data_IF_286647964675
#
_entry.id   IF_286647964675
#
_cell.length_a   1.000
_cell.length_b   1.000
_cell.length_c   1.000
_cell.angle_alpha   90.00
_cell.angle_beta   90.00
_cell.angle_gamma   90.00
#
_symmetry.space_group_name_H-M   'P 1'
#
loop_
_entity.id
_entity.type
_entity.pdbx_description
1 polymer ?
#
# COMPACT_ATOMS: atom_id res chain seq x y z
N UNK A 1 -101.26 32.33 1.35
CA UNK A 1 -100.67 33.25 2.76
C UNK A 1 -99.39 32.58 2.96
N UNK A 2 -98.54 33.03 2.14
CA UNK A 2 -97.05 31.63 2.56
C UNK A 2 -96.45 32.60 4.00
N UNK A 3 -97.06 32.96 4.57
CA UNK A 3 -96.11 33.56 6.42
C UNK A 3 -96.63 33.31 7.76
N UNK A 4 -96.98 32.04 7.45
CA UNK A 4 -96.95 31.52 8.96
C UNK A 4 -95.89 30.35 9.15
N UNK A 5 -95.41 29.72 8.73
CA UNK A 5 -93.80 28.78 8.41
C UNK A 5 -92.67 29.60 8.94
N UNK A 6 -92.92 30.93 8.64
CA UNK A 6 -91.95 31.64 8.68
C UNK A 6 -91.57 32.20 10.76
N UNK A 7 -92.96 31.94 11.45
CA UNK A 7 -92.85 32.47 12.81
C UNK A 7 -93.20 31.30 13.91
N UNK A 8 -93.47 29.94 13.23
CA UNK A 8 -93.45 29.06 14.28
C UNK A 8 -92.03 27.67 14.45
N UNK A 9 -91.45 28.49 13.84
CA UNK A 9 -90.29 27.88 13.92
C UNK A 9 -88.76 29.06 14.18
N UNK A 10 -89.01 30.09 15.12
CA UNK A 10 -88.01 31.26 15.75
C UNK A 10 -87.86 31.24 16.94
N UNK A 11 -89.12 30.76 18.09
CA UNK A 11 -88.97 30.70 19.48
C UNK A 11 -88.46 29.56 20.34
N UNK A 12 -89.13 28.49 19.63
CA UNK A 12 -89.15 27.31 20.15
C UNK A 12 -87.62 26.46 19.47
N UNK A 13 -87.43 26.63 18.21
CA UNK A 13 -86.13 26.26 17.55
C UNK A 13 -84.84 26.87 18.00
N UNK A 14 -85.36 28.21 18.53
CA UNK A 14 -83.73 28.99 18.87
C UNK A 14 -83.32 28.72 20.49
N UNK A 15 -84.07 28.80 21.17
CA UNK A 15 -84.27 27.93 22.36
C UNK A 15 -83.03 26.69 22.39
N UNK A 16 -83.72 25.33 21.69
CA UNK A 16 -83.15 24.34 21.25
C UNK A 16 -81.82 24.14 20.56
N UNK A 17 -81.66 25.24 19.25
CA UNK A 17 -80.06 25.66 18.82
C UNK A 17 -79.40 25.68 19.93
N UNK A 18 -79.68 27.00 20.88
CA UNK A 18 -79.00 27.54 21.93
C UNK A 18 -78.21 26.64 23.26
N UNK A 19 -79.68 25.83 23.69
CA UNK A 19 -79.18 25.07 24.86
C UNK A 19 -77.91 23.72 23.88
N UNK A 20 -79.10 23.52 22.19
CA UNK A 20 -77.81 22.20 21.96
C UNK A 20 -76.32 22.77 21.99
N UNK A 21 -76.37 24.37 21.52
CA UNK A 21 -74.81 25.28 21.02
C UNK A 21 -73.89 25.10 22.83
N UNK A 22 -74.66 25.34 23.81
CA UNK A 22 -74.44 25.16 25.01
C UNK A 22 -73.75 23.94 25.77
N UNK A 23 -74.56 22.98 25.33
CA UNK A 23 -74.29 22.01 25.70
C UNK A 23 -72.94 20.75 24.73
N UNK A 24 -72.56 20.96 23.69
CA UNK A 24 -72.02 21.17 22.93
C UNK A 24 -70.24 22.05 23.24
N UNK A 25 -70.53 22.80 23.19
CA UNK A 25 -69.55 24.14 24.46
C UNK A 25 -69.17 23.22 25.24
N UNK A 26 -69.86 23.23 26.14
CA UNK A 26 -69.37 22.43 27.25
C UNK A 26 -68.84 21.20 27.25
N UNK A 27 -68.92 20.21 26.42
CA UNK A 27 -68.61 18.80 26.09
C UNK A 27 -67.21 19.12 25.57
N UNK A 28 -67.17 20.36 24.27
CA UNK A 28 -65.89 20.53 24.24
C UNK A 28 -64.89 20.99 25.37
N UNK A 29 -65.20 21.72 26.20
CA UNK A 29 -64.95 22.23 26.59
C UNK A 29 -64.21 21.20 27.86
N UNK A 30 -65.11 20.47 28.41
CA UNK A 30 -64.66 19.14 29.52
C UNK A 30 -63.47 18.33 28.20
N UNK A 31 -63.91 18.14 27.10
CA UNK A 31 -62.70 17.71 26.59
C UNK A 31 -60.89 17.84 26.45
N UNK A 32 -61.53 18.85 26.11
CA UNK A 32 -59.84 20.29 26.11
C UNK A 32 -59.56 20.25 27.39
N UNK A 33 -60.33 20.47 28.26
CA UNK A 33 -59.40 19.98 29.71
C UNK A 33 -58.65 18.79 29.85
N UNK A 34 -59.50 17.71 29.41
CA UNK A 34 -58.67 16.22 29.21
C UNK A 34 -57.48 16.03 28.45
N UNK A 35 -57.21 17.20 27.27
CA UNK A 35 -56.37 16.89 26.42
C UNK A 35 -54.91 16.87 26.72
N UNK A 36 -54.65 18.32 27.38
CA UNK A 36 -52.67 17.96 28.05
C UNK A 36 -52.72 16.15 28.81
N UNK A 37 -53.70 15.64 29.91
CA UNK A 37 -53.56 14.41 30.43
C UNK A 37 -53.59 13.67 29.35
N UNK A 38 -54.04 13.26 28.19
CA UNK A 38 -53.91 12.36 27.36
C UNK A 38 -52.36 12.51 26.55
N UNK A 39 -52.07 13.93 25.87
CA UNK A 39 -51.00 14.09 25.40
C UNK A 39 -49.36 13.86 26.39
N UNK A 40 -49.94 13.90 27.44
CA UNK A 40 -48.94 13.36 28.41
C UNK A 40 -49.08 12.35 28.04
N UNK A 41 -49.71 11.46 28.62
CA UNK A 41 -49.88 10.13 28.83
C UNK A 41 -49.07 9.30 26.97
N UNK A 42 -49.60 9.79 26.49
CA UNK A 42 -48.89 9.53 24.70
C UNK A 42 -47.09 9.87 24.71
N UNK A 43 -47.06 10.76 25.60
CA UNK A 43 -45.92 11.10 25.77
C UNK A 43 -44.76 10.19 26.42
N UNK A 44 -44.98 9.42 27.60
CA UNK A 44 -45.14 8.97 28.47
C UNK A 44 -45.00 7.23 27.84
N UNK A 45 -45.71 7.11 26.98
CA UNK A 45 -46.31 5.60 26.41
C UNK A 45 -44.76 5.53 25.58
N UNK A 46 -44.54 6.62 24.48
CA UNK A 46 -44.18 7.00 23.60
C UNK A 46 -42.61 6.70 23.67
N UNK A 47 -42.31 7.38 25.14
CA UNK A 47 -40.85 7.52 25.87
C UNK A 47 -40.58 6.00 26.63
N UNK A 48 -41.93 5.31 26.93
CA UNK A 48 -41.15 3.73 27.19
C UNK A 48 -40.92 2.63 25.98
N UNK A 49 -41.70 3.07 25.34
CA UNK A 49 -42.05 2.10 24.00
C UNK A 49 -40.72 2.36 23.57
N UNK A 50 -40.24 3.48 23.50
CA UNK A 50 -38.33 3.78 22.64
C UNK A 50 -37.46 2.81 23.90
N UNK A 51 -37.67 3.36 24.91
CA UNK A 51 -37.29 2.50 26.02
C UNK A 51 -36.98 1.20 25.91
N UNK A 52 -38.18 0.02 25.81
CA UNK A 52 -38.19 -1.07 25.65
C UNK A 52 -38.04 -1.61 24.10
N UNK A 53 -37.69 -0.72 23.32
CA UNK A 53 -37.24 -1.13 21.74
C UNK A 53 -35.79 -1.22 21.91
N UNK A 54 -35.14 -0.11 23.39
CA UNK A 54 -33.56 -0.48 23.08
C UNK A 54 -32.99 -1.42 23.98
N UNK A 55 -33.83 -2.10 25.12
CA UNK A 55 -33.47 -2.80 25.83
C UNK A 55 -33.50 -4.32 25.29
N UNK A 56 -34.58 -4.18 24.50
CA UNK A 56 -34.63 -5.77 23.75
C UNK A 56 -33.36 -5.96 22.75
N UNK A 57 -33.06 -4.45 22.12
CA UNK A 57 -32.54 -4.43 21.21
C UNK A 57 -30.71 -5.20 22.06
N UNK A 58 -30.51 -4.28 22.90
CA UNK A 58 -29.34 -4.42 23.91
C UNK A 58 -29.07 -6.10 24.27
N UNK A 59 -30.33 -6.49 24.66
CA UNK A 59 -30.67 -8.00 25.06
C UNK A 59 -30.34 -8.85 23.89
N UNK A 60 -30.99 -8.43 23.02
CA UNK A 60 -30.86 -9.92 21.69
C UNK A 60 -29.07 -9.27 21.09
N UNK A 61 -28.36 -7.85 21.04
CA UNK A 61 -27.27 -8.00 20.62
C UNK A 61 -26.01 -8.87 21.91
N UNK A 62 -26.21 -8.96 23.06
CA UNK A 62 -25.51 -9.18 24.40
C UNK A 62 -25.75 -10.56 24.11
N UNK A 63 -26.92 -11.61 24.20
CA UNK A 63 -27.41 -12.79 23.84
C UNK A 63 -26.48 -13.19 22.63
N UNK A 64 -26.91 -12.74 21.31
CA UNK A 64 -25.82 -13.10 20.18
C UNK A 64 -24.33 -12.84 20.27
N UNK A 65 -23.59 -12.01 21.08
CA UNK A 65 -22.29 -12.31 21.57
C UNK A 65 -22.20 -13.40 22.35
N UNK A 66 -22.93 -13.56 23.87
CA UNK A 66 -22.43 -14.34 24.37
C UNK A 66 -22.20 -15.93 23.73
N UNK A 67 -23.48 -16.12 22.79
CA UNK A 67 -23.58 -17.41 21.83
C UNK A 67 -22.22 -17.30 21.49
N UNK A 68 -21.48 -16.36 20.53
CA UNK A 68 -20.34 -16.62 19.69
C UNK A 68 -19.33 -16.50 20.92
N UNK A 69 -19.43 -16.36 21.93
CA UNK A 69 -18.22 -16.57 22.84
C UNK A 69 -18.31 -18.21 23.12
N UNK A 70 -19.49 -18.41 23.34
CA UNK A 70 -19.30 -19.74 24.33
C UNK A 70 -18.83 -20.73 22.63
N UNK A 71 -19.33 -20.53 21.26
CA UNK A 71 -18.81 -21.35 20.38
C UNK A 71 -16.95 -21.05 20.63
N UNK A 72 -16.65 -20.83 20.95
CA UNK A 72 -15.21 -20.69 21.25
C UNK A 72 -14.86 -19.36 19.78
N UNK A 73 -15.42 -18.71 19.66
CA UNK A 73 -14.82 -17.65 18.36
C UNK A 73 -13.99 -16.46 19.48
N UNK A 74 -13.43 -16.08 18.91
CA UNK A 74 -11.97 -15.20 19.28
C UNK A 74 -13.04 -13.72 18.79
N UNK A 75 -12.93 -12.70 19.64
CA UNK A 75 -13.48 -11.82 20.17
C UNK A 75 -13.06 -10.63 18.63
N UNK A 76 -11.76 -10.71 18.44
CA UNK A 76 -11.59 -9.73 17.10
C UNK A 76 -11.82 -10.66 15.65
N UNK A 77 -12.36 -11.46 15.27
CA UNK A 77 -13.00 -12.33 14.57
C UNK A 77 -14.44 -12.03 14.07
N UNK A 78 -15.43 -11.29 15.53
CA UNK A 78 -16.37 -11.30 15.24
C UNK A 78 -16.76 -10.40 14.46
N UNK A 79 -18.10 -10.08 13.53
CA UNK A 79 -18.38 -9.05 12.61
C UNK A 79 -19.49 -8.19 13.36
N UNK A 80 -18.65 -7.55 14.13
CA UNK A 80 -19.99 -6.46 15.42
C UNK A 80 -20.83 -6.08 14.21
N UNK A 81 -21.01 -5.13 13.67
CA UNK A 81 -21.83 -4.19 12.31
C UNK A 81 -23.22 -5.23 12.16
N UNK A 82 -22.53 -6.56 11.38
CA UNK A 82 -23.34 -7.43 11.41
C UNK A 82 -24.65 -7.86 12.67
N UNK A 83 -24.02 -7.89 13.44
CA UNK A 83 -24.74 -7.95 14.87
C UNK A 83 -25.59 -7.14 15.33
N UNK A 84 -24.63 -5.91 15.12
CA UNK A 84 -25.74 -4.62 14.87
C UNK A 84 -26.70 -4.48 14.14
N UNK A 85 -26.32 -4.65 12.70
CA UNK A 85 -28.03 -4.65 12.24
C UNK A 85 -28.95 -5.46 12.31
N UNK A 86 -28.42 -7.02 13.03
CA UNK A 86 -29.29 -7.71 12.86
C UNK A 86 -30.31 -7.58 14.02
N UNK A 87 -29.73 -6.83 15.34
CA UNK A 87 -30.11 -6.72 16.76
C UNK A 87 -31.30 -5.47 16.72
N UNK A 88 -31.11 -4.53 15.86
CA UNK A 88 -32.02 -3.87 15.56
C UNK A 88 -32.79 -4.19 14.86
N UNK A 89 -32.72 -4.86 13.62
CA UNK A 89 -33.83 -5.24 12.86
C UNK A 89 -34.95 -5.92 13.09
N UNK A 90 -34.64 -6.55 13.84
CA UNK A 90 -35.17 -8.14 14.33
C UNK A 90 -35.89 -8.02 15.49
N UNK A 91 -37.40 -8.03 15.39
CA UNK A 91 -37.98 -7.61 16.57
C UNK A 91 -38.52 -8.98 17.23
N UNK A 92 -38.35 -9.68 17.16
CA UNK A 92 -37.61 -11.79 17.48
C UNK A 92 -36.82 -11.76 18.91
N UNK A 93 -37.07 -12.12 19.85
CA UNK A 93 -36.60 -12.83 20.39
C UNK A 93 -35.28 -13.83 19.87
N UNK A 94 -33.72 -13.71 20.37
CA UNK A 94 -32.95 -14.62 19.54
C UNK A 94 -32.94 -16.27 20.25
N UNK A 95 -34.27 -16.76 20.24
CA UNK A 95 -34.24 -18.57 19.82
C UNK A 95 -33.38 -18.94 19.34
N UNK A 96 -33.84 -20.75 19.80
CA UNK A 96 -32.20 -21.67 18.67
C UNK A 96 -32.53 -21.38 17.07
N UNK A 97 -33.78 -21.33 17.16
CA UNK A 97 -33.91 -21.25 15.69
C UNK A 97 -33.55 -20.23 14.59
N UNK A 98 -33.74 -18.69 15.32
CA UNK A 98 -33.21 -17.62 14.71
C UNK A 98 -31.86 -17.32 14.95
N UNK A 99 -31.35 -17.98 16.23
CA UNK A 99 -29.53 -18.27 16.40
C UNK A 99 -28.87 -19.16 14.82
N UNK A 100 -29.62 -20.08 14.52
CA UNK A 100 -29.41 -21.25 13.73
C UNK A 100 -28.93 -20.64 12.27
N UNK A 101 -30.07 -19.70 12.20
CA UNK A 101 -30.32 -18.56 10.83
C UNK A 101 -29.11 -17.65 11.00
N UNK A 102 -29.06 -17.09 11.87
CA UNK A 102 -28.07 -15.90 12.33
C UNK A 102 -26.57 -16.75 12.01
N UNK A 103 -26.52 -17.53 13.07
CA UNK A 103 -24.84 -18.02 12.39
C UNK A 103 -24.77 -18.41 11.03
N UNK A 104 -25.14 -19.08 10.21
CA UNK A 104 -25.39 -19.29 8.82
C UNK A 104 -24.87 -18.01 8.16
N UNK A 105 -25.67 -17.02 8.35
CA UNK A 105 -25.12 -16.04 7.68
C UNK A 105 -23.94 -15.54 7.86
N UNK A 106 -23.31 -15.80 9.25
CA UNK A 106 -22.45 -14.75 9.52
C UNK A 106 -20.75 -15.93 9.48
N UNK A 107 -20.98 -17.10 9.60
CA UNK A 107 -19.79 -18.02 9.05
C UNK A 107 -19.26 -17.94 8.24
N UNK A 108 -19.58 -17.14 7.38
CA UNK A 108 -18.55 -16.73 6.01
C UNK A 108 -18.13 -15.28 6.41
N UNK A 109 -18.43 -14.38 7.12
CA UNK A 109 -17.83 -13.27 7.54
C UNK A 109 -16.96 -13.56 8.83
N UNK A 110 -17.19 -14.77 9.40
CA UNK A 110 -16.40 -15.01 10.41
C UNK A 110 -15.15 -15.90 10.20
N UNK A 111 -15.06 -16.58 9.14
CA UNK A 111 -14.15 -17.16 8.14
C UNK A 111 -13.42 -15.98 7.64
N UNK A 112 -13.94 -15.09 7.02
CA UNK A 112 -13.31 -14.13 6.30
C UNK A 112 -12.11 -13.51 7.57
N UNK A 113 -12.61 -12.76 8.94
CA UNK A 113 -11.99 -11.90 9.44
C UNK A 113 -11.48 -12.79 9.97
N UNK A 114 -11.34 -13.73 10.31
CA UNK A 114 -10.36 -14.88 10.70
C UNK A 114 -9.29 -14.98 10.12
N UNK A 115 -9.20 -15.23 8.62
CA UNK A 115 -8.63 -15.54 7.52
C UNK A 115 -7.47 -14.27 7.28
N UNK A 116 -8.10 -12.93 7.32
CA UNK A 116 -7.77 -11.53 7.42
C UNK A 116 -6.71 -11.21 8.50
N UNK A 117 -7.20 -11.62 9.83
CA UNK A 117 -6.28 -11.14 11.03
C UNK A 117 -5.10 -12.72 11.03
N UNK A 118 -5.52 -13.42 10.65
CA UNK A 118 -4.43 -14.20 10.24
C UNK A 118 -3.24 -13.88 9.17
N UNK A 119 -3.65 -13.37 8.40
CA UNK A 119 -2.58 -13.03 7.06
C UNK A 119 -2.42 -11.68 7.71
N UNK A 120 -2.97 -10.27 8.10
CA UNK A 120 -2.37 -9.69 9.38
C UNK A 120 -1.13 -9.41 10.57
N UNK A 121 -1.68 -10.65 10.92
CA UNK A 121 -0.69 -11.22 11.80
C UNK A 121 0.99 -11.61 11.34
N UNK A 122 0.44 -12.22 10.16
CA UNK A 122 1.50 -12.80 9.31
C UNK A 122 2.49 -11.74 9.03
N UNK A 123 1.99 -11.29 8.23
CA UNK A 123 2.13 -9.62 7.57
C UNK A 123 3.20 -8.80 8.57
N UNK A 124 2.61 -8.44 9.93
CA UNK A 124 2.90 -7.91 10.80
C UNK A 124 4.43 -8.12 11.70
N UNK A 125 4.31 -10.18 11.91
CA UNK A 125 5.47 -10.82 11.96
C UNK A 125 6.92 -10.66 10.57
N UNK A 126 6.36 -10.52 9.51
CA UNK A 126 7.07 -10.61 8.50
C UNK A 126 7.69 -9.20 8.52
N UNK A 127 6.99 -8.14 8.98
CA UNK A 127 7.52 -6.55 8.80
C UNK A 127 8.89 -6.49 10.15
N UNK A 128 8.30 -6.99 11.01
CA UNK A 128 9.19 -6.72 12.67
C UNK A 128 10.11 -7.65 11.96
N UNK A 129 10.27 -8.77 11.59
CA UNK A 129 11.52 -9.57 11.35
C UNK A 129 12.52 -8.55 9.85
N UNK A 130 11.85 -7.93 8.99
CA UNK A 130 12.46 -6.98 8.30
C UNK A 130 13.45 -5.83 8.69
N UNK A 131 12.55 -5.46 9.71
CA UNK A 131 13.33 -4.37 10.60
C UNK A 131 14.46 -4.91 11.48
N UNK A 132 14.51 -6.11 11.66
CA UNK A 132 15.27 -6.65 12.36
C UNK A 132 17.12 -7.19 11.26
N UNK A 133 16.34 -7.56 10.16
CA UNK A 133 17.02 -7.90 9.16
C UNK A 133 17.92 -6.43 8.45
N UNK A 134 17.51 -5.49 8.15
CA UNK A 134 17.10 -4.25 7.36
C UNK A 134 18.32 -3.70 9.00
N UNK A 135 18.05 -3.82 9.83
CA UNK A 135 19.46 -3.08 10.61
C UNK A 135 20.79 -3.92 10.51
N UNK A 136 20.76 -5.28 11.03
CA UNK A 136 22.11 -5.84 10.13
C UNK A 136 22.53 -5.78 9.03
N UNK A 137 22.00 -5.51 8.16
CA UNK A 137 22.11 -5.42 6.89
C UNK A 137 22.67 -3.63 6.44
N UNK A 138 22.06 -3.17 7.33
CA UNK A 138 22.74 -1.86 7.81
C UNK A 138 23.87 -1.64 8.60
N UNK A 139 24.11 -2.70 9.27
CA UNK A 139 25.03 -2.79 9.85
C UNK A 139 26.55 -3.43 9.28
N UNK A 140 26.65 -4.19 8.24
CA UNK A 140 27.12 -4.71 7.27
C UNK A 140 27.51 -3.55 6.30
N UNK A 141 26.36 -2.86 5.70
CA UNK A 141 26.76 -1.90 4.96
C UNK A 141 27.83 -0.80 5.30
N UNK A 142 27.83 -0.23 6.68
CA UNK A 142 28.73 0.64 7.43
C UNK A 142 30.14 -0.05 7.08
N UNK A 143 30.42 -1.57 6.99
CA UNK A 143 31.52 -1.95 7.19
C UNK A 143 32.17 -2.01 5.65
N UNK A 144 31.43 -1.66 4.98
CA UNK A 144 31.87 -1.14 3.82
C UNK A 144 32.45 0.05 3.55
N UNK A 145 33.78 0.00 2.08
CA UNK A 145 33.78 1.29 1.64
C UNK A 145 32.54 2.64 1.13
N UNK A 146 32.50 3.40 0.90
CA UNK A 146 31.10 4.35 0.37
C UNK A 146 30.90 3.60 -1.43
N UNK A 147 32.12 3.60 -1.84
CA UNK A 147 32.42 3.20 -3.83
C UNK A 147 31.60 2.22 -3.69
N UNK A 148 31.13 0.82 -2.80
CA UNK A 148 30.52 -0.48 -2.85
C UNK A 148 29.43 -0.24 -2.55
N UNK A 149 28.58 0.78 -2.13
CA UNK A 149 27.34 1.41 -1.55
C UNK A 149 26.08 1.36 -2.91
N UNK A 150 26.84 1.89 -3.98
CA UNK A 150 26.44 2.40 -4.84
C UNK A 150 25.39 1.16 -6.11
N UNK A 151 26.72 -0.13 -5.73
CA UNK A 151 26.01 -1.09 -6.18
C UNK A 151 25.26 -1.94 -5.71
N UNK A 152 25.11 -1.85 -4.15
CA UNK A 152 24.08 -2.98 -3.57
C UNK A 152 23.18 -2.31 -3.16
N UNK A 153 22.16 -3.27 -3.40
CA UNK A 153 20.41 -2.86 -2.95
C UNK A 153 20.84 -2.08 -1.78
N UNK A 154 19.96 -0.87 -1.75
CA UNK A 154 19.35 -0.01 -0.61
C UNK A 154 19.07 -0.73 0.37
N UNK A 155 19.28 -0.42 1.87
CA UNK A 155 18.43 -0.63 2.57
C UNK A 155 16.82 -0.60 2.37
N UNK A 156 16.16 0.49 2.24
CA UNK A 156 14.95 0.63 1.88
C UNK A 156 14.13 -0.35 0.81
N UNK A 157 15.02 -0.69 -0.34
CA UNK A 157 15.35 -1.90 -1.55
C UNK A 157 14.55 -2.86 -0.92
N UNK A 158 15.49 -3.65 0.15
CA UNK A 158 15.95 -4.58 0.08
C UNK A 158 14.66 -5.19 1.36
N UNK A 159 14.18 -4.55 1.93
CA UNK A 159 13.14 -4.06 2.69
C UNK A 159 11.92 -4.59 1.97
N UNK A 160 11.69 -3.61 0.93
CA UNK A 160 10.57 -3.41 -0.55
C UNK A 160 10.30 -4.75 -0.97
N UNK A 161 11.52 -5.49 -1.39
CA UNK A 161 11.60 -6.72 -1.98
C UNK A 161 11.49 -8.11 -0.76
N UNK A 162 11.29 -7.71 0.47
CA UNK A 162 11.78 -8.71 1.28
C UNK A 162 12.83 -9.72 1.43
N UNK A 163 14.10 -9.24 1.16
CA UNK A 163 15.40 -9.83 1.44
C UNK A 163 15.34 -10.36 0.31
N UNK A 164 14.48 -10.64 -0.65
CA UNK A 164 14.59 -11.90 -1.62
C UNK A 164 16.18 -12.08 -2.37
N UNK A 165 16.64 -11.29 -2.66
CA UNK A 165 18.38 -11.45 -2.80
C UNK A 165 19.30 -11.62 -1.85
N UNK A 166 18.84 -11.89 -0.51
CA UNK A 166 19.97 -12.61 0.46
C UNK A 166 19.23 -13.59 0.86
N UNK A 167 19.12 -14.88 0.61
CA UNK A 167 18.37 -16.07 1.22
C UNK A 167 18.05 -16.20 2.20
N UNK A 168 19.37 -15.83 3.21
CA UNK A 168 19.61 -16.50 4.56
C UNK A 168 18.62 -15.66 4.92
N UNK A 169 18.48 -14.58 4.89
CA UNK A 169 17.40 -13.49 5.65
C UNK A 169 15.94 -13.78 5.43
N UNK A 170 15.57 -13.79 4.15
CA UNK A 170 14.57 -14.52 3.57
C UNK A 170 13.91 -15.29 3.97
N UNK A 171 14.79 -16.36 4.66
CA UNK A 171 14.15 -18.04 5.18
C UNK A 171 14.08 -17.49 6.28
N UNK A 172 14.55 -16.15 7.27
CA UNK A 172 14.01 -15.87 8.21
C UNK A 172 12.29 -15.48 8.27
N UNK A 173 12.38 -14.52 7.79
CA UNK A 173 11.29 -13.81 7.07
C UNK A 173 10.23 -14.87 7.68
N UNK A 174 10.35 -15.85 6.50
CA UNK A 174 9.15 -16.93 6.41
C UNK A 174 9.18 -18.20 7.02
N UNK A 175 9.91 -18.07 8.59
CA UNK A 175 9.85 -19.42 9.48
C UNK A 175 8.41 -19.13 10.16
N UNK A 176 8.22 -20.32 10.70
CA UNK A 176 6.47 -20.64 11.99
C UNK A 176 7.04 -19.67 12.85
N UNK A 177 8.02 -20.44 13.76
CA UNK A 177 8.42 -20.03 15.36
C UNK A 177 9.34 -18.32 14.90
N UNK A 178 10.10 -18.08 16.17
CA UNK A 178 10.60 -16.54 16.11
C UNK A 178 12.15 -16.85 15.98
N UNK A 179 13.01 -16.50 14.99
CA UNK A 179 14.49 -17.02 14.85
C UNK A 179 14.92 -16.68 16.08
N UNK A 180 16.19 -17.46 16.31
CA UNK A 180 17.06 -17.28 17.22
C UNK A 180 18.41 -16.22 16.98
N UNK A 181 18.22 -15.44 17.90
CA UNK A 181 20.16 -15.08 17.69
C UNK A 181 21.07 -15.25 17.01
N UNK A 182 21.80 -16.21 17.63
CA UNK A 182 22.40 -16.96 16.92
C UNK A 182 21.99 -17.25 14.84
N UNK A 183 20.78 -17.84 14.62
CA UNK A 183 20.32 -17.88 13.52
C UNK A 183 21.01 -16.58 12.57
N UNK A 184 20.14 -15.63 13.36
CA UNK A 184 20.49 -13.67 12.76
C UNK A 184 21.99 -13.46 12.56
N UNK A 185 22.80 -13.89 13.57
CA UNK A 185 24.20 -13.87 13.33
C UNK A 185 24.95 -14.76 12.09
N UNK A 186 24.25 -15.64 12.20
CA UNK A 186 24.63 -16.47 10.77
C UNK A 186 24.13 -16.00 9.57
N UNK A 187 22.80 -15.82 9.32
CA UNK A 187 22.59 -15.27 8.36
C UNK A 187 23.33 -13.91 8.37
N UNK A 188 23.63 -13.31 8.99
CA UNK A 188 24.24 -11.87 8.81
C UNK A 188 25.82 -12.22 8.60
N UNK A 189 26.35 -13.38 8.64
CA UNK A 189 27.93 -13.90 8.41
C UNK A 189 27.80 -14.23 6.44
N UNK A 190 26.52 -14.58 6.41
CA UNK A 190 26.21 -15.28 4.79
C UNK A 190 26.07 -13.80 4.42
N UNK A 191 25.72 -12.23 4.75
CA UNK A 191 25.43 -11.21 3.58
C UNK A 191 26.54 -11.20 2.71
N UNK A 192 27.87 -11.41 2.74
CA UNK A 192 29.03 -10.95 2.14
C UNK A 192 28.76 -11.93 0.68
N UNK A 193 28.72 -13.36 0.86
CA UNK A 193 28.88 -13.91 -0.14
C UNK A 193 27.48 -14.59 -0.66
N UNK A 194 26.49 -13.87 -0.38
CA UNK A 194 25.14 -13.80 -1.05
C UNK A 194 25.25 -12.45 -1.76
N UNK A 195 25.89 -11.51 -1.54
CA UNK A 195 25.78 -10.15 -2.56
C UNK A 195 26.72 -10.83 -3.62
N UNK A 196 27.91 -11.13 -3.01
CA UNK A 196 28.64 -11.06 -4.39
C UNK A 196 27.91 -12.26 -5.10
N UNK A 197 27.31 -13.12 -4.91
CA UNK A 197 26.61 -13.88 -5.64
C UNK A 197 25.63 -12.75 -6.68
N UNK A 198 24.57 -12.47 -6.10
CA UNK A 198 23.90 -11.46 -6.42
C UNK A 198 24.24 -10.36 -7.66
N UNK A 199 25.69 -10.01 -7.02
CA UNK A 199 26.49 -9.00 -8.46
C UNK A 199 26.88 -9.93 -9.32
N UNK A 200 27.50 -10.90 -8.93
CA UNK A 200 27.59 -11.90 -10.49
C UNK A 200 26.48 -11.96 -11.70
N UNK A 201 25.24 -12.57 -10.73
CA UNK A 201 24.08 -12.49 -11.83
C UNK A 201 23.87 -11.50 -12.21
N UNK A 202 23.98 -10.37 -11.54
CA UNK A 202 24.09 -8.40 -12.45
C UNK A 202 24.64 -8.63 -13.37
N UNK A 203 25.67 -8.93 -13.33
CA UNK A 203 26.86 -8.99 -14.24
C UNK A 203 26.49 -9.96 -15.32
N UNK A 204 26.14 -11.08 -14.94
CA UNK A 204 25.92 -11.95 -15.88
C UNK A 204 25.17 -11.92 -17.25
N UNK A 205 23.78 -11.03 -16.29
CA UNK A 205 22.86 -10.47 -17.29
C UNK A 205 23.13 -8.98 -18.01
N UNK A 206 24.27 -8.04 -17.84
CA UNK A 206 24.73 -7.46 -18.47
C UNK A 206 25.68 -7.94 -19.28
N UNK A 207 25.99 -8.88 -19.35
CA UNK A 207 26.86 -9.28 -20.19
C UNK A 207 26.20 -9.94 -21.83
N UNK A 208 25.13 -10.42 -21.40
CA UNK A 208 23.97 -10.80 -22.04
C UNK A 208 23.81 -9.74 -23.25
N UNK A 209 24.15 -8.45 -23.17
CA UNK A 209 23.70 -7.18 -23.99
C UNK A 209 25.20 -6.97 -24.59
N UNK A 210 26.43 -6.89 -23.81
CA UNK A 210 27.30 -5.97 -24.24
C UNK A 210 29.00 -6.84 -24.00
N UNK A 211 29.12 -7.35 -22.85
CA UNK A 211 30.20 -8.05 -22.44
C UNK A 211 30.33 -9.22 -23.04
N UNK A 212 31.36 -9.76 -23.09
CA UNK A 212 32.00 -10.91 -23.33
C UNK A 212 32.50 -11.69 -22.11
N UNK A 213 31.85 -12.99 -21.64
CA UNK A 213 32.37 -13.81 -20.44
C UNK A 213 33.58 -13.38 -19.74
N UNK A 214 34.76 -13.10 -20.81
CA UNK A 214 36.15 -13.75 -20.26
C UNK A 214 36.53 -12.11 -19.43
N UNK A 215 35.60 -11.18 -19.50
CA UNK A 215 35.51 -9.87 -18.71
C UNK A 215 34.78 -9.67 -17.50
N UNK A 216 34.04 -10.83 -17.32
CA UNK A 216 33.38 -11.34 -15.83
C UNK A 216 34.36 -11.79 -14.65
N UNK A 217 34.25 -11.44 -13.72
CA UNK A 217 35.30 -11.51 -12.87
C UNK A 217 34.50 -12.95 -12.26
N UNK A 218 35.01 -13.89 -11.71
CA UNK A 218 34.93 -14.87 -11.30
C UNK A 218 34.33 -14.58 -9.46
N UNK A 219 34.79 -13.73 -8.71
CA UNK A 219 34.27 -13.54 -7.35
C UNK A 219 34.05 -11.95 -7.48
N UNK A 220 33.19 -11.30 -6.52
CA UNK A 220 33.04 -10.27 -6.16
C UNK A 220 33.54 -10.38 -4.63
N UNK A 221 34.83 -9.37 -4.62
CA UNK A 221 35.38 -9.22 -2.86
C UNK A 221 34.93 -8.49 -2.36
N UNK A 222 34.71 -7.83 -1.34
CA UNK A 222 33.89 -6.55 -0.18
C UNK A 222 35.25 -6.13 0.20
N UNK A 223 35.63 -5.11 0.00
CA UNK A 223 36.43 -4.75 0.81
C UNK A 223 35.83 -3.74 2.06
N UNK A 224 36.37 -4.72 3.12
CA UNK A 224 36.03 -3.61 4.52
C UNK A 224 36.61 -2.71 4.63
N UNK A 225 35.18 -1.16 5.25
CA UNK A 225 35.96 0.11 5.22
C UNK A 225 37.12 0.04 6.92
N UNK A 226 38.31 -0.71 6.46
CA UNK A 226 39.30 0.10 7.28
C UNK A 226 39.66 1.77 6.84
N UNK A 227 39.78 2.18 8.39
CA UNK A 227 40.44 3.47 8.22
C UNK A 227 41.95 3.33 7.94
N UNK A 228 41.81 3.81 6.57
CA UNK A 228 43.78 3.60 5.75
C UNK A 228 43.70 2.82 4.76
N UNK A 229 42.39 2.58 4.34
CA UNK A 229 42.63 1.53 2.38
C UNK A 229 43.55 2.38 1.83
N UNK A 230 44.48 1.99 0.99
CA UNK A 230 45.58 3.28 0.34
C UNK A 230 44.81 3.45 -1.23
N UNK A 231 45.26 4.33 -1.59
CA UNK A 231 44.41 4.64 -3.09
C UNK A 231 44.68 3.53 -4.23
N UNK A 232 45.41 2.38 -4.09
CA UNK A 232 45.91 1.17 -4.75
C UNK A 232 44.39 0.16 -4.91
N UNK A 233 44.05 0.10 -3.63
CA UNK A 233 43.26 -1.01 -2.77
C UNK A 233 41.81 -0.05 -3.57
N UNK A 234 41.61 1.59 -3.62
CA UNK A 234 40.15 1.69 -3.77
C UNK A 234 40.92 1.77 -5.52
N UNK A 235 41.84 1.96 -5.93
CA UNK A 235 41.55 1.67 -7.63
C UNK A 235 41.30 0.20 -8.03
N UNK A 236 41.53 -1.02 -7.69
CA UNK A 236 41.72 -1.87 -7.80
C UNK A 236 39.85 -1.99 -7.74
N UNK A 237 39.54 -1.49 -6.50
CA UNK A 237 37.96 -1.45 -6.38
C UNK A 237 36.71 -0.88 -7.13
N UNK A 238 37.65 0.02 -7.89
CA UNK A 238 36.69 0.66 -8.97
C UNK A 238 37.23 0.22 -9.96
N UNK A 239 38.02 -0.25 -10.34
CA UNK A 239 38.22 -1.33 -11.59
C UNK A 239 37.37 -2.47 -11.71
N UNK A 240 37.45 -3.07 -10.74
CA UNK A 240 35.99 -4.02 -10.28
C UNK A 240 34.68 -3.61 -10.60
N UNK A 241 34.49 -2.78 -10.06
CA UNK A 241 32.55 -2.66 -10.59
C UNK A 241 32.30 -1.66 -11.54
N UNK A 242 34.05 -1.26 -12.08
CA UNK A 242 33.39 -0.60 -13.18
C UNK A 242 32.90 -1.48 -14.17
N UNK A 243 32.29 -2.44 -14.81
CA UNK A 243 31.60 -3.41 -15.31
C UNK A 243 30.29 -3.26 -15.05
N UNK A 244 29.79 -2.88 -13.58
CA UNK A 244 28.79 -2.88 -13.33
C UNK A 244 28.05 -1.18 -13.41
N UNK A 245 28.95 -0.43 -13.43
CA UNK A 245 28.93 0.90 -13.97
C UNK A 245 28.95 1.13 -15.27
N UNK A 246 28.64 0.70 -16.42
CA UNK A 246 29.11 1.06 -17.58
C UNK A 246 27.58 1.95 -18.16
N UNK A 247 28.26 2.69 -18.97
CA UNK A 247 26.79 3.41 -19.76
C UNK A 247 26.22 2.96 -20.95
N UNK A 248 27.07 1.87 -21.68
CA UNK A 248 26.22 1.13 -22.90
C UNK A 248 25.16 0.56 -22.44
N UNK A 249 25.74 -0.33 -20.73
CA UNK A 249 24.27 -1.32 -20.14
C UNK A 249 23.51 -0.71 -19.92
N UNK A 250 22.45 -0.20 -21.08
CA UNK A 250 20.77 0.45 -21.08
C UNK A 250 19.76 -0.88 -20.65
N UNK A 251 18.78 -0.48 -19.38
CA UNK A 251 17.96 -1.52 -19.61
C UNK A 251 16.56 -0.31 -19.41
N UNK A 252 15.05 -1.22 -19.95
CA UNK A 252 14.07 -0.69 -20.42
C UNK A 252 13.46 -1.15 -19.26
N UNK A 253 12.71 -0.57 -18.64
CA UNK A 253 11.62 -0.72 -17.48
C UNK A 253 10.22 -0.36 -17.84
N UNK A 254 10.29 0.03 -19.05
CA UNK A 254 8.78 0.75 -19.19
C UNK A 254 8.96 1.08 -21.10
N UNK A 255 7.79 1.68 -21.69
CA UNK A 255 7.87 2.85 -23.11
C UNK A 255 8.94 3.66 -22.57
N UNK A 256 8.94 4.46 -21.57
CA UNK A 256 9.78 5.67 -21.19
C UNK A 256 10.68 5.78 -20.07
N UNK A 257 10.90 4.64 -19.26
CA UNK A 257 11.37 4.38 -18.42
C UNK A 257 12.77 3.69 -18.40
N UNK A 258 14.08 4.11 -18.29
CA UNK A 258 15.08 3.75 -18.95
C UNK A 258 16.17 4.15 -17.73
N UNK A 259 17.12 2.73 -17.78
CA UNK A 259 18.31 3.17 -16.81
C UNK A 259 19.58 2.92 -17.02
N UNK A 260 20.52 3.43 -16.78
CA UNK A 260 21.89 2.84 -17.04
C UNK A 260 23.08 2.79 -15.87
N UNK A 261 24.28 2.12 -16.33
CA UNK A 261 25.42 1.67 -15.24
C UNK A 261 24.59 1.18 -13.75
N UNK A 262 25.32 1.83 -12.59
CA UNK A 262 25.01 1.73 -11.41
C UNK A 262 22.98 1.24 -10.94
N UNK A 263 22.38 2.59 -11.78
CA UNK A 263 21.03 2.26 -11.76
C UNK A 263 20.00 1.15 -11.71
N UNK A 264 21.15 0.42 -12.93
CA UNK A 264 20.14 -0.76 -13.31
C UNK A 264 20.28 -1.75 -12.04
N UNK A 265 20.93 -1.50 -10.85
CA UNK A 265 21.11 -2.36 -9.67
C UNK A 265 19.34 -2.04 -8.95
N UNK A 266 19.19 -1.19 -8.87
CA UNK A 266 18.31 -0.72 -7.82
C UNK A 266 17.03 -1.10 -8.82
N UNK A 267 16.98 -0.68 -10.00
CA UNK A 267 15.37 -1.11 -11.35
C UNK A 267 15.49 -2.45 -11.38
N UNK A 268 16.34 -3.42 -12.01
CA UNK A 268 16.05 -4.81 -11.44
C UNK A 268 15.93 -5.23 -10.35
N UNK A 269 15.80 -5.07 -9.18
CA UNK A 269 14.90 -6.24 -8.25
C UNK A 269 13.80 -5.55 -8.18
N UNK A 270 13.43 -4.18 -8.30
CA UNK A 270 12.06 -3.58 -8.51
C UNK A 270 11.14 -4.09 -9.59
N UNK A 271 11.95 -5.12 -10.91
CA UNK A 271 11.11 -5.60 -12.04
C UNK A 271 10.47 -6.91 -11.12
N UNK A 272 11.05 -7.46 -10.29
CA UNK A 272 10.82 -8.74 -9.73
C UNK A 272 9.99 -9.04 -9.25
N UNK A 273 9.31 -8.06 -8.22
CA UNK A 273 8.24 -7.45 -7.54
C UNK A 273 7.12 -7.60 -8.27
N UNK A 274 6.97 -6.12 -9.48
CA UNK A 274 6.22 -6.24 -10.54
C UNK A 274 5.56 -6.64 -11.09
N UNK A 275 6.70 -8.14 -11.71
CA UNK A 275 6.59 -8.80 -13.18
C UNK A 275 6.34 -8.53 -14.14
N UNK A 276 7.10 -7.48 -14.49
CA UNK A 276 8.01 -7.05 -15.28
C UNK A 276 8.90 -7.04 -15.89
N UNK A 277 9.61 -7.64 -17.01
CA UNK A 277 10.46 -8.47 -17.59
C UNK A 277 10.80 -7.06 -18.27
N UNK A 278 12.32 -6.72 -17.36
CA UNK A 278 13.59 -6.31 -17.92
C UNK A 278 13.91 -6.27 -18.98
N UNK A 279 14.53 -5.82 -19.40
CA UNK A 279 15.03 -5.98 -21.14
C UNK A 279 16.26 -5.05 -21.43
N UNK A 280 17.42 -5.44 -21.63
CA UNK A 280 18.59 -4.36 -22.36
C UNK A 280 17.67 -3.92 -23.43
N UNK A 281 18.02 -2.68 -23.57
CA UNK A 281 18.34 -1.85 -24.46
C UNK A 281 18.78 -1.67 -25.91
N UNK A 282 19.04 -2.23 -26.67
CA UNK A 282 20.09 -1.97 -27.87
C UNK A 282 19.96 -0.60 -28.63
N UNK A 283 18.76 -0.08 -28.62
CA UNK A 283 18.27 1.40 -29.07
C UNK A 283 19.43 2.16 -27.58
N UNK A 284 18.84 2.00 -26.56
CA UNK A 284 19.86 2.81 -25.72
C UNK A 284 21.26 2.78 -25.65
N UNK A 285 21.37 1.43 -25.76
CA UNK A 285 23.27 1.03 -26.09
C UNK A 285 23.52 2.43 -27.36
N UNK A 286 22.83 2.15 -28.74
CA UNK A 286 23.50 2.67 -29.91
C UNK A 286 23.44 4.45 -29.12
N UNK A 287 22.70 4.87 -28.62
CA UNK A 287 22.20 6.62 -28.21
C UNK A 287 23.64 6.52 -27.45
N UNK A 288 24.06 5.81 -26.44
CA UNK A 288 25.25 5.62 -25.89
C UNK A 288 26.79 5.88 -26.40
N UNK A 289 26.84 5.15 -27.66
CA UNK A 289 27.70 4.93 -28.71
C UNK A 289 27.90 6.39 -29.17
N UNK A 290 27.03 6.69 -29.85
CA UNK A 290 26.94 8.16 -29.84
C UNK A 290 27.25 9.24 -29.44
N UNK A 291 26.78 9.31 -28.00
CA UNK A 291 27.33 10.03 -27.25
C UNK A 291 28.59 9.88 -26.22
N UNK A 292 29.40 8.19 -26.39
CA UNK A 292 30.82 8.72 -26.16
C UNK A 292 31.68 8.51 -27.22
N UNK A 293 31.35 8.50 -28.62
CA UNK A 293 31.77 9.22 -29.72
C UNK A 293 32.39 10.57 -29.34
N UNK A 294 31.29 11.24 -29.43
CA UNK A 294 31.17 12.92 -28.78
C UNK A 294 32.01 13.30 -28.13
N UNK A 295 32.27 12.65 -27.39
CA UNK A 295 32.73 13.07 -25.69
C UNK A 295 34.20 12.63 -26.29
N UNK A 296 34.49 11.49 -27.24
CA UNK A 296 35.79 11.17 -27.51
C UNK A 296 36.37 9.92 -26.80
N UNK A 297 34.80 9.10 -26.20
CA UNK A 297 35.52 7.98 -25.13
C UNK A 297 35.24 6.80 -25.91
N UNK A 298 35.45 5.75 -25.64
CA UNK A 298 35.05 4.68 -25.81
C UNK A 298 33.68 3.98 -25.25
N UNK A 299 33.53 2.73 -25.54
CA UNK A 299 32.10 2.21 -25.34
C UNK A 299 32.29 1.44 -23.92
N UNK A 300 33.40 1.60 -23.33
CA UNK A 300 33.85 0.92 -21.71
C UNK A 300 33.95 2.19 -20.95
N UNK A 301 33.28 3.81 -21.06
CA UNK A 301 32.57 4.47 -20.24
C UNK A 301 31.51 4.37 -19.46
N UNK A 302 32.23 4.48 -18.16
CA UNK A 302 30.80 4.29 -17.10
C UNK A 302 29.88 5.75 -17.00
N UNK A 303 28.69 5.17 -16.64
CA UNK A 303 28.16 6.71 -16.52
C UNK A 303 28.58 7.38 -15.14
N UNK A 304 29.20 6.86 -14.23
CA UNK A 304 29.85 7.78 -13.42
C UNK A 304 31.20 8.95 -14.16
N UNK A 305 31.64 8.23 -15.35
CA UNK A 305 32.31 9.15 -15.83
C UNK A 305 31.55 10.37 -16.75
N UNK A 306 30.72 9.50 -17.29
CA UNK A 306 29.80 10.44 -18.48
C UNK A 306 28.98 11.49 -17.85
N UNK A 307 28.49 11.12 -16.20
CA UNK A 307 28.39 12.45 -14.89
C UNK A 307 28.92 13.40 -14.34
N UNK A 308 30.46 12.73 -14.32
CA UNK A 308 31.87 14.10 -14.56
C UNK A 308 31.48 14.72 -15.60
N UNK A 309 32.21 14.56 -16.55
CA UNK A 309 31.78 15.14 -17.84
C UNK A 309 30.40 15.81 -18.09
N UNK A 310 29.31 15.63 -17.74
CA UNK A 310 27.75 16.18 -17.96
C UNK A 310 27.48 17.50 -17.15
N UNK A 311 28.60 17.23 -15.82
CA UNK A 311 28.50 18.78 -15.32
C UNK A 311 29.12 19.98 -15.45
N UNK A 312 29.19 19.95 -16.70
CA UNK A 312 29.15 21.47 -17.37
C UNK A 312 28.57 20.77 -19.03
N UNK A 313 27.72 20.11 -19.50
CA UNK A 313 28.00 19.63 -20.95
C UNK A 313 25.86 19.37 -21.05
N UNK A 314 25.29 19.49 -22.03
CA UNK A 314 23.55 20.22 -21.23
C UNK A 314 23.38 19.48 -23.32
N UNK A 315 22.85 18.22 -23.32
CA UNK A 315 22.37 17.71 -24.47
C UNK A 315 21.43 18.53 -24.94
N UNK A 316 21.33 18.68 -26.53
CA UNK A 316 20.13 18.83 -27.13
C UNK A 316 19.52 17.70 -28.44
N UNK A 317 18.23 18.08 -28.57
CA UNK A 317 17.94 16.80 -29.37
C UNK A 317 17.73 18.16 -30.62
N UNK A 318 18.50 17.62 -31.74
CA UNK A 318 18.07 17.92 -32.83
C UNK A 318 16.74 17.72 -33.18
N UNK A 319 15.92 17.23 -33.20
CA UNK A 319 14.63 16.61 -33.72
C UNK A 319 13.81 16.85 -32.87
N UNK A 320 13.87 17.40 -31.43
CA UNK A 320 12.69 18.44 -31.02
C UNK A 320 12.94 19.72 -30.49
N UNK A 321 14.16 20.31 -31.13
CA UNK A 321 14.11 21.64 -31.24
C UNK A 321 12.84 22.12 -31.36
N UNK A 322 12.12 22.33 -32.33
CA UNK A 322 10.95 22.82 -32.70
C UNK A 322 9.77 22.85 -32.00
N UNK A 323 9.88 21.53 -31.10
CA UNK A 323 8.58 21.37 -30.40
C UNK A 323 8.09 22.26 -29.04
N UNK A 324 7.82 23.50 -29.01
CA UNK A 324 7.39 24.53 -28.10
C UNK A 324 6.90 23.61 -26.76
N UNK A 325 7.33 23.91 -25.46
CA UNK A 325 7.33 24.28 -24.45
C UNK A 325 7.71 22.34 -23.60
N UNK A 326 8.36 21.49 -24.52
CA UNK A 326 9.23 20.68 -23.52
C UNK A 326 10.35 20.75 -23.34
N UNK A 327 10.91 20.99 -21.93
CA UNK A 327 12.02 20.93 -21.37
C UNK A 327 12.76 20.63 -22.38
N UNK A 328 14.16 21.58 -22.92
CA UNK A 328 15.17 21.11 -23.75
C UNK A 328 16.36 20.36 -23.14
N UNK A 329 16.52 20.81 -21.76
CA UNK A 329 17.78 20.39 -21.00
C UNK A 329 17.63 19.02 -20.18
N UNK A 330 17.69 18.00 -20.55
CA UNK A 330 17.82 16.55 -20.15
C UNK A 330 19.31 16.11 -19.54
N UNK A 331 19.39 15.78 -18.73
CA UNK A 331 20.56 14.89 -18.30
C UNK A 331 20.97 14.10 -19.23
N UNK A 332 22.07 14.04 -20.07
CA UNK A 332 22.37 12.83 -20.76
C UNK A 332 21.69 11.59 -20.25
N UNK A 333 21.73 11.00 -19.07
CA UNK A 333 20.81 9.53 -18.73
C UNK A 333 19.24 9.47 -19.14
N UNK A 334 18.58 10.69 -19.19
CA UNK A 334 16.94 10.69 -19.48
C UNK A 334 17.19 10.87 -20.96
N UNK A 335 18.21 11.03 -21.66
CA UNK A 335 18.29 10.64 -22.94
C UNK A 335 18.05 9.36 -23.81
N UNK A 336 18.68 8.43 -22.53
CA UNK A 336 18.61 7.20 -22.83
C UNK A 336 17.11 6.52 -23.49
N UNK A 337 15.58 7.40 -23.35
CA UNK A 337 14.70 7.11 -22.99
C UNK A 337 14.07 7.44 -24.49
N UNK A 338 14.91 8.19 -25.24
CA UNK A 338 14.38 8.72 -26.33
C UNK A 338 15.31 8.67 -27.45
N UNK A 339 14.59 7.45 -28.65
CA UNK A 339 15.68 6.96 -29.27
C UNK A 339 16.05 7.48 -30.99
N UNK A 340 14.88 8.82 -31.17
CA UNK A 340 14.80 9.43 -32.56
C UNK A 340 16.00 10.80 -32.56
N UNK A 341 16.70 10.76 -31.73
CA UNK A 341 17.33 12.26 -31.65
C UNK A 341 18.58 12.14 -31.69
N UNK A 342 18.96 13.07 -32.74
CA UNK A 342 20.13 12.93 -32.95
C UNK A 342 21.03 14.58 -32.48
N UNK A 343 22.25 14.36 -32.18
CA UNK A 343 22.91 15.29 -31.09
C UNK A 343 23.69 16.26 -31.70
N UNK A 344 23.85 17.80 -31.46
CA UNK A 344 24.58 18.85 -31.36
C UNK A 344 25.33 18.97 -29.98
N UNK A 345 26.70 19.27 -29.83
CA UNK A 345 26.89 19.73 -28.15
C UNK A 345 27.72 21.58 -28.63
N UNK A 346 26.54 22.13 -27.62
CA UNK A 346 26.53 23.57 -27.37
C UNK A 346 27.42 24.01 -26.52
#
# INVERSE_FOLDING_TARGET
>A
MGNKFKQLGIIGGSLAIREFRLARKELVHKAMKQLPMLEAWVEEWEDQKASDREAAYENRHREALARLYDNSYDERDIPYSSITIWSRSSQRELTDIAWKRLLSKLQDELANNRDKRLEDEKTRRINQRCTTAAKLYCGYLRTLVPVQWKFLPTPQHIVEIRFSVLPSFHRLLHMSDEPSEEQWEDAARAVPGELSTHLLAHLERLAEGSLTPDDLPAVFTFALASEGSDAATMDALYLQYRLLDMASTVSAFFRYEWTTGYDNIHTWDRTRVSGYELGLSSQGSDAIGVLTELLGKDMTATATELDIYHSNTWFLCTACKDVPHRAYHVGWRSWVGNPTMLFSRK
#
